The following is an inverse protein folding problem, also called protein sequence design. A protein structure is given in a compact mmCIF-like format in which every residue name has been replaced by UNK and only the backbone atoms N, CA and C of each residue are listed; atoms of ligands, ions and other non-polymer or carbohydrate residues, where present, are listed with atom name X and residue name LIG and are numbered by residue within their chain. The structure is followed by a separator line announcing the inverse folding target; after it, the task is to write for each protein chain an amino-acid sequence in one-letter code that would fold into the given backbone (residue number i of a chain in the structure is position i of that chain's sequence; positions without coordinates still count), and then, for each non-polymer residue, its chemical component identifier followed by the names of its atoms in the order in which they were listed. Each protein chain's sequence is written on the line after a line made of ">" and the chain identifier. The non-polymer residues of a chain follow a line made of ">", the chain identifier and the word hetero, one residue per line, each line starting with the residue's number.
data_IF_810744191689
#
_entry.id   IF_810744191689
#
_cell.length_a   1.000
_cell.length_b   1.000
_cell.length_c   1.000
_cell.angle_alpha   90.00
_cell.angle_beta   90.00
_cell.angle_gamma   90.00
#
_symmetry.space_group_name_H-M   'P 1'
#
loop_
_entity.id
_entity.type
_entity.pdbx_description
1 polymer ?
#
# COMPACT_ATOMS: atom_id res chain seq x y z
N UNK A 1 28.78 6.12 -6.28
CA UNK A 1 27.97 6.75 -7.49
C UNK A 1 27.48 5.25 -8.49
N UNK A 2 26.05 4.94 -8.04
CA UNK A 2 25.37 3.88 -8.91
C UNK A 2 24.61 4.25 -9.88
N UNK A 3 24.46 4.03 -10.86
CA UNK A 3 23.86 4.51 -12.27
C UNK A 3 22.99 3.44 -12.56
N UNK A 4 21.65 3.68 -13.17
CA UNK A 4 20.71 3.31 -13.50
C UNK A 4 21.06 2.05 -14.19
N UNK A 5 22.45 2.48 -15.11
CA UNK A 5 22.89 1.23 -16.58
C UNK A 5 23.54 0.34 -15.42
N UNK A 6 24.46 0.54 -14.45
CA UNK A 6 25.08 -0.17 -13.37
C UNK A 6 24.01 -1.15 -12.82
N UNK A 7 22.76 -0.62 -12.36
CA UNK A 7 22.06 -1.46 -11.13
C UNK A 7 21.54 -2.51 -12.50
N UNK A 8 20.92 -2.21 -13.79
CA UNK A 8 20.46 -3.38 -14.75
C UNK A 8 21.16 -4.41 -15.31
N UNK A 9 22.87 -4.07 -15.32
CA UNK A 9 23.78 -4.46 -15.61
C UNK A 9 23.70 -6.14 -15.00
N UNK A 10 23.73 -5.36 -12.89
CA UNK A 10 24.14 -6.01 -12.08
C UNK A 10 23.02 -7.24 -12.33
N UNK A 11 21.95 -6.80 -12.53
CA UNK A 11 20.46 -7.25 -12.46
C UNK A 11 20.56 -8.26 -13.98
N UNK A 12 21.00 -8.09 -14.93
CA UNK A 12 21.36 -9.10 -16.02
C UNK A 12 22.85 -10.40 -15.37
N UNK A 13 23.88 -9.63 -14.47
CA UNK A 13 24.50 -10.76 -14.44
C UNK A 13 24.10 -11.95 -12.81
N UNK A 14 23.13 -11.31 -12.20
CA UNK A 14 22.27 -12.19 -11.25
C UNK A 14 21.36 -13.30 -12.13
N UNK A 15 20.80 -12.43 -13.49
CA UNK A 15 20.12 -13.74 -14.33
C UNK A 15 21.08 -15.08 -14.95
N UNK A 16 22.31 -14.52 -15.39
CA UNK A 16 23.63 -15.68 -15.78
C UNK A 16 23.25 -16.25 -16.91
N UNK A 17 24.29 -15.89 -17.87
CA UNK A 17 24.11 -17.03 -19.00
C UNK A 17 23.77 -18.85 -18.55
N UNK A 18 24.66 -19.27 -18.16
CA UNK A 18 24.16 -20.74 -17.20
C UNK A 18 22.61 -21.11 -17.10
N UNK A 19 21.65 -19.70 -17.05
CA UNK A 19 20.32 -20.12 -16.67
C UNK A 19 19.34 -20.20 -17.78
N UNK A 20 20.17 -20.15 -19.31
CA UNK A 20 19.69 -20.32 -20.39
C UNK A 20 19.01 -21.84 -20.88
N UNK A 21 19.09 -22.70 -19.87
CA UNK A 21 19.01 -24.01 -20.14
C UNK A 21 17.97 -24.85 -19.00
N UNK A 22 17.44 -23.42 -17.89
CA UNK A 22 16.03 -24.05 -17.52
C UNK A 22 15.30 -22.95 -18.00
N UNK A 23 14.15 -22.78 -18.46
CA UNK A 23 13.43 -21.76 -18.86
C UNK A 23 13.04 -21.35 -17.90
N UNK A 24 13.40 -20.33 -17.42
CA UNK A 24 13.46 -19.03 -15.84
C UNK A 24 12.38 -18.47 -16.91
N UNK A 25 10.83 -18.60 -16.64
CA UNK A 25 9.65 -18.17 -16.71
C UNK A 25 9.81 -16.71 -15.74
N UNK A 26 9.97 -15.52 -16.60
CA UNK A 26 9.35 -14.43 -15.68
C UNK A 26 7.93 -14.58 -15.60
N UNK A 27 7.34 -14.54 -13.98
CA UNK A 27 6.36 -14.67 -14.06
C UNK A 27 6.19 -13.25 -12.93
N UNK A 28 6.70 -12.25 -13.39
CA UNK A 28 6.41 -10.85 -12.78
C UNK A 28 5.09 -10.33 -13.43
N UNK A 29 4.22 -10.24 -12.43
CA UNK A 29 2.45 -9.54 -12.58
C UNK A 29 2.67 -8.37 -12.28
N UNK A 30 3.73 -7.99 -12.07
CA UNK A 30 3.62 -6.13 -11.24
C UNK A 30 5.13 -5.26 -10.59
N UNK A 31 5.26 -4.46 -10.90
CA UNK A 31 6.05 -3.92 -10.36
C UNK A 31 6.02 -3.17 -9.10
N UNK A 32 6.60 -3.23 -7.95
CA UNK A 32 5.85 -3.57 -6.67
C UNK A 32 7.11 -2.40 -6.63
N UNK A 33 6.90 -0.62 -6.00
CA UNK A 33 7.07 0.41 -6.03
C UNK A 33 6.89 0.37 -4.38
N UNK A 34 8.33 0.66 -3.58
CA UNK A 34 7.97 0.55 -1.81
C UNK A 34 8.48 2.04 -1.81
N UNK A 35 7.86 3.34 -1.00
CA UNK A 35 8.60 4.35 -0.56
C UNK A 35 8.71 4.13 0.98
N UNK A 36 10.02 3.95 1.37
CA UNK A 36 10.17 3.61 2.92
C UNK A 36 11.22 4.30 3.74
N UNK A 37 11.02 5.71 4.47
CA UNK A 37 11.20 6.22 4.70
C UNK A 37 12.31 5.43 6.26
N UNK A 38 13.40 5.85 6.48
CA UNK A 38 14.62 5.16 7.50
C UNK A 38 13.70 4.49 8.84
N UNK A 39 12.84 5.22 9.18
CA UNK A 39 12.42 4.87 10.87
C UNK A 39 11.40 3.21 10.04
N UNK A 40 10.91 2.88 8.64
CA UNK A 40 10.63 2.05 8.12
C UNK A 40 11.42 0.84 7.68
N UNK A 41 12.31 1.16 7.51
CA UNK A 41 12.96 -0.21 6.23
C UNK A 41 13.18 -1.43 7.42
N UNK A 42 13.08 -1.36 8.38
CA UNK A 42 13.29 -3.20 9.27
C UNK A 42 11.99 -3.70 8.92
N UNK A 43 10.84 -3.03 8.96
CA UNK A 43 9.83 -3.17 9.61
C UNK A 43 9.49 -3.80 7.64
N UNK A 44 9.87 -2.35 6.28
CA UNK A 44 9.31 -2.85 5.11
C UNK A 44 10.09 -4.23 4.96
N UNK A 45 11.73 -4.54 5.03
CA UNK A 45 12.10 -5.97 4.95
C UNK A 45 11.47 -6.89 5.23
N UNK A 46 10.86 -7.38 6.51
CA UNK A 46 10.09 -8.38 7.37
C UNK A 46 8.94 -8.56 6.03
N UNK A 47 8.02 -7.37 5.89
CA UNK A 47 6.86 -7.24 4.85
C UNK A 47 7.04 -7.88 3.28
N UNK A 48 8.05 -7.37 3.22
CA UNK A 48 8.82 -7.72 1.74
C UNK A 48 9.20 -9.58 1.71
N UNK A 49 9.51 -9.92 2.78
CA UNK A 49 10.29 -10.88 2.61
C UNK A 49 9.18 -11.95 2.50
N UNK A 50 7.75 -11.73 3.37
CA UNK A 50 6.59 -12.22 3.19
C UNK A 50 5.80 -12.12 1.91
N UNK A 51 5.81 -11.92 1.14
CA UNK A 51 5.66 -11.40 -0.32
C UNK A 51 6.16 -11.51 -1.57
N UNK A 52 7.55 -12.01 -1.48
CA UNK A 52 8.48 -12.71 -2.30
C UNK A 52 7.43 -14.11 -3.22
N UNK A 53 7.16 -14.98 -2.36
CA UNK A 53 6.76 -16.30 -2.97
C UNK A 53 5.02 -15.74 -3.72
N UNK A 54 4.29 -15.17 -2.90
CA UNK A 54 2.95 -14.88 -2.98
C UNK A 54 3.04 -14.24 -4.57
N UNK A 55 3.66 -12.85 -4.78
CA UNK A 55 3.36 -11.53 -5.70
C UNK A 55 5.15 -12.06 -6.31
N UNK A 56 5.42 -13.02 -7.32
CA UNK A 56 6.80 -13.03 -7.72
C UNK A 56 6.84 -11.23 -8.67
N UNK A 57 8.01 -10.46 -8.38
CA UNK A 57 7.46 -9.03 -8.90
C UNK A 57 9.01 -8.84 -8.83
N UNK A 58 9.00 -7.51 -9.86
CA UNK A 58 10.21 -6.61 -9.28
C UNK A 58 10.02 -5.79 -7.94
N UNK A 59 10.67 -5.91 -6.94
CA UNK A 59 10.57 -4.77 -6.01
C UNK A 59 11.45 -3.80 -6.03
N UNK A 60 10.96 -2.74 -6.59
CA UNK A 60 11.79 -1.21 -6.02
C UNK A 60 11.78 -0.85 -4.88
N UNK A 61 12.72 -0.58 -3.47
CA UNK A 61 12.66 -0.37 -2.07
C UNK A 61 13.20 0.98 -2.67
N UNK A 62 12.42 2.25 -2.57
CA UNK A 62 13.40 4.22 -2.43
C UNK A 62 13.68 4.07 -0.38
N UNK A 63 14.74 4.35 -0.36
CA UNK A 63 14.61 4.75 0.86
C UNK A 63 15.53 6.38 0.81
N UNK A 64 14.61 7.36 1.27
CA UNK A 64 14.97 8.99 1.24
C UNK A 64 16.20 9.38 1.89
N UNK A 65 17.31 9.93 1.59
CA UNK A 65 17.76 10.65 3.14
C UNK A 65 18.37 11.93 2.91
N UNK A 66 17.26 12.68 2.13
CA UNK A 66 17.37 14.02 1.75
C UNK A 66 18.17 15.04 2.49
N UNK A 67 18.80 15.05 3.58
CA UNK A 67 19.54 15.51 4.65
C UNK A 67 20.99 15.25 4.33
N UNK A 68 21.25 13.98 3.37
CA UNK A 68 22.94 13.32 3.25
C UNK A 68 23.34 14.80 2.64
N UNK A 69 24.86 14.73 2.99
CA UNK A 69 25.88 15.58 2.41
C UNK A 69 26.04 15.40 1.11
N UNK A 70 25.85 14.07 0.53
CA UNK A 70 26.06 13.18 -0.33
C UNK A 70 24.78 13.25 -1.66
N UNK A 71 24.89 13.88 -2.77
CA UNK A 71 24.14 13.67 -3.92
C UNK A 71 24.08 12.17 -5.15
N UNK A 72 23.96 11.62 -4.08
CA UNK A 72 23.95 10.11 -5.15
C UNK A 72 23.07 9.25 -4.84
N UNK A 73 23.07 7.63 -5.57
CA UNK A 73 22.45 6.68 -5.46
C UNK A 73 23.11 5.74 -4.56
N UNK A 74 22.91 4.81 -3.44
CA UNK A 74 23.43 3.80 -3.53
C UNK A 74 22.37 2.80 -3.76
N UNK A 75 22.46 1.56 -4.28
CA UNK A 75 21.79 0.38 -5.07
C UNK A 75 22.59 -0.71 -4.22
N UNK A 76 21.48 -1.67 -3.65
CA UNK A 76 21.87 -3.14 -3.58
C UNK A 76 21.16 -3.93 -4.18
N UNK A 77 21.31 -4.84 -4.81
CA UNK A 77 20.45 -5.29 -6.19
C UNK A 77 20.76 -7.33 -5.35
N UNK A 78 19.28 -7.79 -5.28
CA UNK A 78 19.06 -9.02 -4.78
C UNK A 78 17.66 -9.54 -5.80
N UNK A 79 18.52 -11.03 -6.01
CA UNK A 79 17.74 -12.00 -7.10
C UNK A 79 17.53 -13.46 -5.72
N UNK A 80 15.82 -13.65 -5.20
CA UNK A 80 15.61 -14.50 -5.12
C UNK A 80 14.86 -15.79 -5.85
N UNK A 81 15.11 -17.17 -6.02
CA UNK A 81 14.29 -17.68 -6.77
C UNK A 81 13.80 -19.38 -5.94
N UNK A 82 12.18 -19.05 -6.27
CA UNK A 82 11.56 -20.23 -5.19
C UNK A 82 11.28 -21.47 -6.48
N UNK A 83 11.13 -22.62 -6.25
CA UNK A 83 10.79 -23.29 -6.41
C UNK A 83 9.11 -23.74 -7.31
N UNK A 84 8.83 -23.92 -8.29
CA UNK A 84 7.45 -24.13 -8.77
C UNK A 84 6.73 -25.94 -8.89
N UNK A 85 5.87 -26.22 -7.37
CA UNK A 85 5.60 -26.85 -7.37
C UNK A 85 5.40 -28.20 -8.30
N UNK A 86 5.58 -29.28 -8.41
CA UNK A 86 5.01 -30.04 -9.71
C UNK A 86 6.45 -29.76 -11.03
N UNK A 87 7.12 -28.78 -10.87
CA UNK A 87 7.62 -28.43 -12.18
C UNK A 87 9.64 -28.67 -11.63
N UNK A 88 10.28 -28.74 -12.66
CA UNK A 88 11.22 -27.89 -12.53
C UNK A 88 12.34 -26.81 -12.88
N UNK A 89 10.95 -25.73 -12.46
CA UNK A 89 11.00 -24.45 -13.09
C UNK A 89 11.11 -23.74 -12.34
N UNK A 90 11.67 -22.68 -12.14
CA UNK A 90 11.74 -21.71 -10.90
C UNK A 90 10.86 -20.52 -10.89
N UNK A 91 10.61 -19.86 -10.00
CA UNK A 91 9.58 -18.70 -10.08
C UNK A 91 10.75 -17.43 -9.07
N UNK A 92 11.18 -16.34 -10.09
CA UNK A 92 12.29 -15.41 -9.48
C UNK A 92 11.68 -14.06 -9.31
N UNK A 93 12.23 -13.62 -8.10
CA UNK A 93 11.52 -11.99 -7.51
C UNK A 93 12.94 -11.18 -7.56
N UNK A 94 12.84 -10.03 -8.17
CA UNK A 94 13.96 -9.58 -8.20
C UNK A 94 13.65 -8.24 -7.11
N UNK A 95 15.10 -8.09 -5.98
CA UNK A 95 14.90 -7.03 -5.47
C UNK A 95 15.55 -5.67 -5.69
N UNK A 96 15.38 -4.27 -5.97
CA UNK A 96 16.27 -3.29 -6.29
C UNK A 96 16.20 -2.54 -5.00
N UNK A 97 16.90 -2.10 -3.67
CA UNK A 97 16.79 -1.35 -2.93
C UNK A 97 18.14 0.06 -3.28
N UNK A 98 17.31 1.02 -3.12
CA UNK A 98 18.05 2.36 -3.61
C UNK A 98 17.56 3.61 -2.29
N UNK A 99 18.96 4.07 -2.26
CA UNK A 99 18.85 5.17 -1.10
C UNK A 99 19.24 6.11 -1.69
N UNK A 100 18.30 6.92 -1.77
CA UNK A 100 18.45 8.19 -2.43
C UNK A 100 18.61 9.44 -1.54
N UNK A 101 20.24 9.85 -1.79
CA UNK A 101 20.82 11.00 -1.32
C UNK A 101 20.98 12.27 -1.30
N UNK A 102 20.53 12.98 -0.69
CA UNK A 102 20.41 14.77 -1.06
C UNK A 102 19.11 14.89 -1.93
N UNK A 103 19.70 15.44 -3.00
CA UNK A 103 18.75 16.35 -4.03
C UNK A 103 18.31 14.59 -4.68
N UNK A 104 18.27 13.72 -4.49
CA UNK A 104 17.81 12.59 -5.52
C UNK A 104 16.83 11.95 -4.80
N UNK A 105 16.89 12.47 -3.42
CA UNK A 105 15.27 12.21 -2.68
C UNK A 105 13.78 12.67 -3.61
N UNK A 106 14.42 13.96 -4.02
CA UNK A 106 13.21 15.02 -4.45
C UNK A 106 12.96 14.66 -5.83
N UNK A 107 13.99 13.71 -6.35
CA UNK A 107 13.82 13.50 -8.15
C UNK A 107 13.41 11.72 -8.36
N UNK A 108 12.33 11.05 -7.15
CA UNK A 108 13.00 9.75 -7.19
C UNK A 108 12.69 9.36 -8.78
N UNK A 109 10.59 9.92 -9.45
CA UNK A 109 10.75 9.30 -10.79
C UNK A 109 12.13 8.93 -11.96
N UNK A 110 12.51 10.25 -12.11
CA UNK A 110 13.73 10.01 -12.86
C UNK A 110 14.77 8.89 -13.13
N UNK A 111 14.39 8.55 -11.14
CA UNK A 111 15.33 7.27 -10.89
C UNK A 111 14.94 5.66 -11.50
N UNK A 112 13.46 5.56 -11.15
CA UNK A 112 12.75 4.51 -11.09
C UNK A 112 12.63 4.42 -12.30
N UNK A 113 11.43 4.83 -13.20
CA UNK A 113 11.14 5.12 -14.43
C UNK A 113 11.97 3.98 -15.77
N UNK A 114 12.74 4.40 -15.26
CA UNK A 114 14.36 2.92 -16.12
C UNK A 114 14.40 1.69 -16.10
N UNK A 115 13.98 1.42 -14.24
CA UNK A 115 13.82 0.26 -13.81
C UNK A 115 12.25 -0.61 -13.66
N UNK A 116 11.49 0.42 -14.46
CA UNK A 116 10.22 -0.42 -14.10
C UNK A 116 10.31 -1.73 -15.84
N UNK A 117 9.14 -2.66 -15.03
CA UNK A 117 9.17 -3.13 -16.82
C UNK A 117 7.93 -3.16 -17.21
N UNK A 118 8.24 -3.03 -18.75
CA UNK A 118 6.73 -2.35 -20.05
C UNK A 118 5.91 -3.14 -18.93
N UNK A 119 4.92 -3.08 -19.62
CA UNK A 119 3.51 -3.54 -19.95
C UNK A 119 3.68 -4.13 -18.95
N UNK A 120 3.74 -4.17 -17.36
CA UNK A 120 3.21 -4.33 -16.17
C UNK A 120 2.70 -3.06 -15.01
N UNK A 121 1.80 -3.34 -14.83
CA UNK A 121 1.77 -2.68 -13.81
C UNK A 121 1.92 -2.31 -12.47
N UNK A 122 2.28 -0.61 -12.20
CA UNK A 122 3.23 0.04 -11.28
C UNK A 122 2.31 -0.01 -9.61
N UNK A 123 2.36 -0.60 -8.52
CA UNK A 123 1.85 -0.58 -7.46
C UNK A 123 2.83 0.14 -6.73
N UNK A 124 2.32 1.19 -5.80
CA UNK A 124 3.32 2.17 -5.17
C UNK A 124 3.28 1.88 -3.72
N UNK A 125 3.44 1.04 -2.43
CA UNK A 125 3.14 0.99 -1.06
C UNK A 125 4.18 2.41 -0.21
N UNK A 126 3.36 2.95 -0.51
CA UNK A 126 3.67 4.35 0.64
C UNK A 126 4.05 3.76 2.45
N UNK A 127 5.29 4.19 2.50
CA UNK A 127 4.73 4.10 3.96
C UNK A 127 5.13 5.53 5.06
N UNK A 128 4.40 5.16 5.94
CA UNK A 128 4.15 7.03 6.54
C UNK A 128 2.86 7.39 6.12
N UNK A 129 2.86 8.47 6.31
CA UNK A 129 1.80 10.08 5.47
C UNK A 129 2.77 9.94 4.73
N UNK A 130 1.92 10.02 3.40
CA UNK A 130 2.76 11.22 1.88
C UNK A 130 2.51 12.51 2.24
N UNK A 131 4.09 13.13 1.60
CA UNK A 131 4.26 14.20 1.76
C UNK A 131 3.74 14.96 1.08
N UNK A 132 1.68 15.19 0.60
CA UNK A 132 1.10 15.53 -0.60
C UNK A 132 0.96 16.41 -0.90
N UNK A 133 1.97 17.77 -0.45
CA UNK A 133 2.30 19.07 -1.89
C UNK A 133 3.58 18.59 -1.85
N UNK A 134 4.19 17.53 -1.75
CA UNK A 134 5.84 18.09 -2.39
C UNK A 134 6.23 17.04 -3.81
N UNK A 135 7.16 17.26 -4.10
CA UNK A 135 7.48 16.76 -5.74
C UNK A 135 7.25 15.40 -6.02
N UNK A 136 8.26 14.75 -4.95
CA UNK A 136 8.58 13.39 -4.86
C UNK A 136 7.44 12.76 -4.59
N UNK A 137 6.29 12.90 -4.08
CA UNK A 137 4.59 12.42 -3.71
C UNK A 137 4.58 12.30 -5.12
N UNK A 138 3.99 13.69 -5.70
CA UNK A 138 3.61 14.01 -7.56
C UNK A 138 4.23 12.96 -7.98
N UNK A 139 5.56 12.98 -8.56
CA UNK A 139 5.82 12.72 -9.24
C UNK A 139 6.15 10.51 -9.39
N UNK A 140 6.00 9.95 -7.77
CA UNK A 140 5.65 8.51 -7.72
C UNK A 140 4.06 8.36 -8.08
N UNK A 141 3.44 9.21 -7.48
CA UNK A 141 1.82 8.86 -7.77
C UNK A 141 1.74 8.88 -9.29
N UNK A 142 2.32 9.73 -10.22
CA UNK A 142 2.19 9.97 -11.13
C UNK A 142 2.52 8.67 -12.39
N UNK A 143 3.60 7.92 -11.96
CA UNK A 143 4.13 6.73 -12.36
C UNK A 143 3.27 5.63 -11.98
N UNK A 144 2.59 5.91 -11.02
CA UNK A 144 1.64 4.39 -10.25
C UNK A 144 0.38 4.13 -10.99
N UNK A 145 0.10 3.37 -11.14
CA UNK A 145 -1.18 2.78 -11.32
C UNK A 145 -2.10 2.12 -9.92
N UNK A 146 -1.58 2.15 -8.90
CA UNK A 146 -1.81 2.08 -7.92
C UNK A 146 -1.34 2.33 -6.71
N UNK A 147 -1.65 3.17 -5.55
CA UNK A 147 -1.07 3.63 -4.42
C UNK A 147 -2.02 2.95 -3.61
N UNK A 148 -0.94 2.50 -2.65
CA UNK A 148 -1.03 1.40 -1.34
C UNK A 148 -0.70 2.05 -0.31
N UNK A 149 -2.24 2.84 0.69
CA UNK A 149 -1.29 3.39 2.08
C UNK A 149 -1.81 2.59 2.89
N UNK A 150 -1.23 3.24 4.09
CA UNK A 150 -2.18 2.73 5.89
C UNK A 150 -2.04 3.95 6.74
N UNK A 151 -3.58 4.52 6.57
CA UNK A 151 -3.98 5.34 7.16
C UNK A 151 -3.48 5.34 8.66
N UNK A 152 -3.81 4.50 9.13
CA UNK A 152 -3.15 4.22 10.88
C UNK A 152 -1.61 4.63 10.61
N UNK A 153 -0.90 4.65 9.87
CA UNK A 153 0.82 5.32 10.12
C UNK A 153 0.39 7.07 9.83
N UNK A 154 -0.38 7.27 9.72
CA UNK A 154 -0.82 9.28 9.54
C UNK A 154 -0.92 9.86 10.73
N UNK A 155 -0.31 10.93 11.04
CA UNK A 155 -0.61 11.58 12.17
C UNK A 155 -2.32 12.22 12.36
N UNK A 156 -2.28 12.31 11.59
CA UNK A 156 -3.73 13.15 11.15
C UNK A 156 -5.18 12.31 10.21
N UNK A 157 -5.20 11.57 9.81
CA UNK A 157 -5.73 10.58 8.76
C UNK A 157 -7.30 11.19 8.64
N UNK A 158 -7.67 12.03 9.03
CA UNK A 158 -9.03 12.89 8.61
C UNK A 158 -8.70 14.24 7.41
N UNK A 159 -7.62 14.94 8.09
CA UNK A 159 -6.86 15.96 7.01
C UNK A 159 -6.66 15.48 5.60
N UNK A 160 -5.40 13.55 6.42
CA UNK A 160 -4.63 13.16 5.11
C UNK A 160 -6.34 12.18 4.19
N UNK A 161 -7.17 12.06 4.33
CA UNK A 161 -8.19 11.54 3.53
C UNK A 161 -8.92 13.21 2.71
N UNK A 162 -8.63 14.65 3.31
CA UNK A 162 -9.01 15.48 2.62
C UNK A 162 -8.28 15.63 1.38
N UNK A 163 -6.61 15.68 1.58
CA UNK A 163 -5.71 15.45 0.35
C UNK A 163 -5.96 14.46 -0.30
N UNK A 164 -6.01 12.82 -0.03
CA UNK A 164 -6.63 12.21 -0.57
C UNK A 164 -7.28 12.12 -1.53
N UNK A 165 -8.38 12.67 -1.39
CA UNK A 165 -10.18 12.88 -1.98
C UNK A 165 -9.25 13.43 -3.44
N UNK A 166 -8.10 14.40 -3.65
CA UNK A 166 -7.65 15.18 -4.36
C UNK A 166 -7.21 14.29 -5.83
N UNK A 167 -6.44 13.07 -5.21
CA UNK A 167 -5.77 12.21 -6.03
C UNK A 167 -6.52 10.54 -6.75
N UNK A 168 -7.52 10.72 -6.28
CA UNK A 168 -8.56 9.13 -6.76
C UNK A 168 -8.73 9.78 -8.28
N UNK A 169 -8.95 11.08 -8.61
CA UNK A 169 -9.36 11.24 -10.45
C UNK A 169 -7.95 10.50 -11.09
N UNK A 170 -6.70 10.56 -10.50
CA UNK A 170 -5.40 10.58 -10.76
C UNK A 170 -5.35 8.89 -11.05
N UNK A 171 -5.09 8.26 -9.61
CA UNK A 171 -4.27 7.02 -9.48
C UNK A 171 -5.20 6.22 -8.39
N UNK A 172 -5.36 4.86 -9.08
CA UNK A 172 -6.47 4.12 -7.83
C UNK A 172 -5.79 3.84 -6.31
N UNK A 173 -6.60 3.87 -5.63
CA UNK A 173 -5.83 3.97 -3.80
C UNK A 173 -6.48 2.83 -3.45
N UNK A 174 -5.49 2.32 -2.77
CA UNK A 174 -6.07 1.21 -1.40
C UNK A 174 -5.12 1.51 -0.21
N UNK A 175 -6.34 0.90 0.89
CA UNK A 175 -6.02 2.00 2.13
C UNK A 175 -6.42 0.17 3.23
N UNK A 176 -4.61 0.03 3.62
CA UNK A 176 -4.83 -1.38 5.06
C UNK A 176 -6.10 -1.23 5.84
N UNK A 177 -5.77 0.05 6.55
CA UNK A 177 -6.85 0.80 7.33
C UNK A 177 -8.25 -0.04 6.69
N UNK A 178 -8.61 0.51 5.43
CA UNK A 178 -9.88 0.12 4.72
C UNK A 178 -10.12 -1.62 4.87
N UNK A 179 -8.66 -2.10 5.21
CA UNK A 179 -8.99 -3.84 4.39
C UNK A 179 -9.51 -4.16 5.87
N UNK A 180 -8.84 -3.52 6.64
CA UNK A 180 -9.30 -4.16 8.41
C UNK A 180 -10.70 -3.84 8.83
N UNK A 181 -11.76 -3.17 8.40
CA UNK A 181 -12.88 -2.60 8.50
C UNK A 181 -13.92 -3.57 7.35
N UNK A 182 -13.34 -4.86 6.86
CA UNK A 182 -14.29 -5.34 6.07
C UNK A 182 -15.32 -6.48 7.18
N UNK A 183 -14.84 -6.64 8.04
CA UNK A 183 -15.26 -7.45 9.14
C UNK A 183 -16.76 -6.74 9.13
N UNK A 184 -16.25 -5.88 10.29
CA UNK A 184 -17.46 -4.85 10.62
C UNK A 184 -18.51 -4.24 9.38
N UNK A 185 -17.83 -3.93 8.21
CA UNK A 185 -18.44 -3.92 7.21
C UNK A 185 -19.81 -4.69 6.50
N UNK A 186 -19.25 -5.77 6.52
CA UNK A 186 -20.21 -6.95 6.62
C UNK A 186 -21.56 -6.78 7.65
N UNK A 187 -20.70 -7.12 8.99
CA UNK A 187 -21.63 -7.57 10.07
C UNK A 187 -23.27 -6.55 9.85
N UNK A 188 -22.18 -4.62 9.79
CA UNK A 188 -23.18 -3.93 9.51
C UNK A 188 -24.05 -3.86 8.45
N UNK A 189 -23.51 -4.64 7.53
CA UNK A 189 -24.77 -5.04 6.29
C UNK A 189 -25.78 -5.63 6.21
N UNK A 190 -25.48 -6.60 7.39
CA UNK A 190 -26.56 -7.70 7.20
C UNK A 190 -27.63 -7.24 8.36
N UNK A 191 -27.68 -6.03 9.34
CA UNK A 191 -28.74 -5.34 9.98
C UNK A 191 -29.24 -4.55 9.10
N UNK A 192 -29.51 -4.72 8.09
CA UNK A 192 -30.27 -3.89 6.81
C UNK A 192 -31.29 -4.59 6.72
N UNK A 193 -32.96 -3.69 6.78
CA UNK A 193 -32.78 -2.30 6.97
C UNK A 193 -32.83 -1.84 8.17
N UNK A 194 -33.14 -2.22 9.40
CA UNK A 194 -32.98 -1.88 10.79
C UNK A 194 -31.89 -0.96 11.17
N UNK A 195 -30.77 -1.19 10.83
CA UNK A 195 -29.48 -0.13 10.36
C UNK A 195 -30.07 1.09 10.11
N UNK A 196 -30.34 1.57 9.58
CA UNK A 196 -31.10 2.75 9.19
C UNK A 196 -32.11 3.58 9.70
N UNK A 197 -32.48 2.89 10.67
CA UNK A 197 -33.44 3.93 11.42
C UNK A 197 -32.95 3.81 13.08
N UNK A 198 -31.81 3.53 13.46
CA UNK A 198 -30.99 3.73 14.16
C UNK A 198 -30.32 4.48 14.49
N UNK A 199 -29.83 5.24 16.05
CA UNK A 199 -28.98 6.19 15.95
C UNK A 199 -27.73 5.05 16.44
N UNK A 200 -26.62 5.44 15.25
CA UNK A 200 -25.49 4.75 15.13
C UNK A 200 -24.36 5.34 15.83
N UNK A 201 -23.43 4.96 16.70
CA UNK A 201 -22.24 5.50 17.26
C UNK A 201 -20.82 4.70 17.13
N UNK A 202 -19.54 5.21 16.28
CA UNK A 202 -18.36 4.84 15.70
C UNK A 202 -17.91 5.31 16.58
N UNK A 203 -16.93 4.36 17.32
CA UNK A 203 -15.54 4.57 18.31
C UNK A 203 -15.09 3.65 17.74
N UNK A 204 -12.95 4.08 17.88
CA UNK A 204 -12.22 2.94 17.71
C UNK A 204 -10.78 4.04 17.42
N UNK A 205 -10.04 3.10 16.87
CA UNK A 205 -8.80 3.86 16.18
C UNK A 205 -8.79 4.60 15.08
N UNK A 206 -8.67 6.26 15.18
CA UNK A 206 -9.12 7.44 14.33
C UNK A 206 -9.41 7.25 12.66
N UNK A 207 -8.17 6.26 12.15
CA UNK A 207 -8.31 5.95 10.79
C UNK A 207 -9.42 4.62 10.53
N UNK A 208 -9.29 3.73 11.19
CA UNK A 208 -10.48 2.67 11.08
C UNK A 208 -12.08 3.35 11.24
N UNK A 209 -11.86 3.91 11.82
CA UNK A 209 -13.40 4.48 13.08
C UNK A 209 -13.59 5.57 11.75
N UNK A 210 -13.29 6.30 11.27
CA UNK A 210 -13.31 7.12 10.50
C UNK A 210 -13.98 7.13 9.17
N UNK A 211 -13.00 5.88 8.31
CA UNK A 211 -13.56 5.23 7.50
C UNK A 211 -14.65 4.36 7.75
N UNK A 212 -14.75 3.78 8.56
CA UNK A 212 -16.37 2.89 8.92
C UNK A 212 -17.46 4.24 9.18
N UNK A 213 -17.09 5.24 9.88
CA UNK A 213 -18.18 5.84 9.93
C UNK A 213 -18.66 6.59 8.28
N UNK A 214 -17.70 6.84 7.87
CA UNK A 214 -17.67 7.42 6.37
C UNK A 214 -18.76 6.13 5.59
N UNK A 215 -18.20 4.83 5.70
CA UNK A 215 -18.84 4.22 4.99
C UNK A 215 -20.26 4.33 5.24
N UNK A 216 -20.62 4.15 6.68
CA UNK A 216 -22.07 4.17 7.08
C UNK A 216 -22.60 5.59 6.87
N UNK A 217 -21.85 6.72 6.60
CA UNK A 217 -22.69 7.73 6.03
C UNK A 217 -22.92 7.85 4.15
N UNK A 218 -21.92 7.65 4.11
CA UNK A 218 -22.03 6.87 2.42
C UNK A 218 -23.29 5.95 1.95
N UNK A 219 -23.66 5.19 2.57
CA UNK A 219 -24.48 3.75 1.95
C UNK A 219 -26.47 4.64 3.08
N UNK A 220 -26.19 4.86 4.42
CA UNK A 220 -26.75 5.54 4.68
C UNK A 220 -27.68 7.21 4.16
N UNK A 221 -26.80 7.67 3.41
CA UNK A 221 -27.04 8.76 2.97
C UNK A 221 -27.24 10.61 4.04
N UNK A 222 -27.23 9.98 5.37
CA UNK A 222 -27.50 11.02 6.70
C UNK A 222 -26.19 11.08 7.15
N UNK A 223 -25.94 12.43 7.84
CA UNK A 223 -25.12 12.58 9.02
C UNK A 223 -24.80 11.36 9.93
N UNK A 224 -23.79 10.88 10.86
CA UNK A 224 -23.51 10.39 12.00
C UNK A 224 -22.63 11.31 13.13
N UNK A 225 -23.00 11.00 14.46
CA UNK A 225 -22.24 11.61 14.82
C UNK A 225 -20.22 11.26 14.67
N UNK A 226 -19.55 12.56 15.49
CA UNK A 226 -18.39 12.22 15.07
C UNK A 226 -18.02 11.18 15.62
N UNK A 227 -16.64 10.35 15.57
CA UNK A 227 -15.85 9.22 15.97
C UNK A 227 -15.71 8.98 17.50
N UNK A 228 -15.85 8.40 18.33
CA UNK A 228 -15.44 8.54 19.78
C UNK A 228 -13.98 7.72 20.16
N UNK A 229 -12.62 8.08 20.54
CA UNK A 229 -11.91 7.99 20.64
C UNK A 229 -12.09 6.52 21.46
N UNK A 230 -11.28 5.14 20.86
CA UNK A 230 -11.17 4.12 21.72
C UNK A 230 -10.07 3.40 20.95
N UNK A 231 -9.28 2.16 21.94
CA UNK A 231 -8.28 1.33 21.80
C UNK A 231 -8.98 0.72 20.44
N UNK A 232 -10.27 -0.16 20.71
CA UNK A 232 -10.60 -0.88 19.75
C UNK A 232 -11.85 -0.37 18.47
N UNK A 233 -12.12 -1.14 18.06
CA UNK A 233 -13.22 -0.36 17.12
C UNK A 233 -14.32 -1.53 17.52
N UNK A 234 -15.81 -0.58 17.54
CA UNK A 234 -16.51 -0.73 17.64
C UNK A 234 -17.76 -0.05 17.33
N UNK A 235 -19.07 -0.41 17.18
CA UNK A 235 -19.98 0.56 17.08
C UNK A 235 -21.42 0.02 18.21
N UNK A 236 -22.50 1.24 18.29
CA UNK A 236 -23.33 1.29 19.12
C UNK A 236 -24.75 1.70 18.07
N UNK A 237 -25.32 1.08 18.37
CA UNK A 237 -26.87 0.74 17.65
C UNK A 237 -27.73 0.91 18.56
N UNK A 238 -28.70 2.42 18.45
CA UNK A 238 -30.15 2.53 19.54
C UNK A 238 -28.99 2.38 20.87
N UNK A 239 -28.42 2.47 21.43
CA UNK A 239 -27.45 2.65 22.86
C UNK A 239 -26.99 1.29 23.12
N UNK A 240 -27.04 0.08 22.19
CA UNK A 240 -26.86 -1.06 22.65
C UNK A 240 -25.47 -1.64 21.93
N UNK A 241 -24.30 -2.10 22.37
CA UNK A 241 -22.87 -2.35 21.50
C UNK A 241 -23.05 -3.63 20.86
N UNK A 242 -22.96 -3.53 19.65
CA UNK A 242 -23.01 -4.75 18.82
C UNK A 242 -21.82 -5.25 19.20
N UNK A 243 -21.33 -6.83 18.96
CA UNK A 243 -20.73 -7.52 19.48
C UNK A 243 -19.34 -7.27 18.17
N UNK A 244 -18.30 -7.72 18.75
CA UNK A 244 -17.09 -7.51 17.15
C UNK A 244 -17.83 -8.58 16.52
N UNK A 245 -17.15 -8.73 15.73
CA UNK A 245 -17.41 -9.44 14.20
C UNK A 245 -15.69 -10.45 14.90
N UNK A 246 -15.91 -11.77 14.38
CA UNK A 246 -14.80 -12.15 14.66
C UNK A 246 -13.64 -12.00 13.31
N UNK A 247 -12.55 -11.41 13.59
CA UNK A 247 -11.47 -11.09 13.03
C UNK A 247 -10.32 -12.05 12.42
N UNK A 248 -9.39 -12.62 11.65
CA UNK A 248 -8.17 -13.25 11.20
C UNK A 248 -7.47 -12.41 11.70
N UNK A 249 -6.47 -13.03 12.04
CA UNK A 249 -5.02 -12.42 12.69
C UNK A 249 -4.22 -12.54 11.58
N UNK A 250 -4.12 -11.19 10.93
CA UNK A 250 -3.28 -11.00 9.75
C UNK A 250 -2.27 -10.66 9.72
N UNK A 251 -0.82 -11.14 9.24
CA UNK A 251 0.25 -10.84 9.45
C UNK A 251 0.28 -9.67 8.43
N UNK A 252 1.29 -8.42 8.49
CA UNK A 252 1.77 -7.29 7.86
C UNK A 252 1.78 -7.60 6.56
N UNK A 253 2.29 -8.78 6.23
CA UNK A 253 2.94 -9.09 4.49
C UNK A 253 1.55 -9.46 4.61
N UNK A 254 0.46 -10.19 4.96
CA UNK A 254 -0.75 -11.00 4.70
C UNK A 254 -1.44 -9.55 4.08
N UNK A 255 -1.84 -8.36 4.59
CA UNK A 255 -2.53 -7.22 4.67
C UNK A 255 -2.00 -6.47 3.04
N UNK A 256 -0.53 -6.21 3.01
CA UNK A 256 0.09 -5.74 1.57
C UNK A 256 -0.11 -6.89 0.82
N UNK A 257 -0.17 -7.78 0.93
CA UNK A 257 -0.79 -9.31 -0.14
C UNK A 257 -2.07 -8.72 -0.53
N UNK A 258 -3.07 -8.72 0.43
CA UNK A 258 -4.50 -8.60 -0.08
C UNK A 258 -4.72 -7.30 -0.83
N UNK A 259 -4.15 -6.34 -0.87
CA UNK A 259 -4.13 -4.79 -1.58
C UNK A 259 -3.64 -4.89 -2.38
N UNK A 260 -2.43 -6.13 -2.82
CA UNK A 260 -1.61 -5.95 -4.08
C UNK A 260 -2.37 -7.19 -4.95
N UNK A 261 -3.41 -7.93 -4.81
CA UNK A 261 -4.85 -9.01 -5.54
C UNK A 261 -5.48 -7.92 -5.83
N UNK A 262 -5.87 -6.76 -5.58
CA UNK A 262 -7.15 -5.43 -6.05
C UNK A 262 -6.33 -4.77 -7.18
N UNK A 263 -6.59 -5.05 -8.86
CA UNK A 263 -6.18 -4.23 -9.75
C UNK A 263 -7.62 -3.13 -10.13
N UNK A 264 -8.73 -2.83 -9.77
CA UNK A 264 -9.82 -2.38 -9.67
C UNK A 264 -10.15 -1.54 -8.72
N UNK A 265 -10.14 -0.01 -9.38
CA UNK A 265 -10.67 0.63 -8.19
C UNK A 265 -11.64 0.90 -7.31
N UNK A 266 -11.61 1.13 -6.27
CA UNK A 266 -12.76 0.71 -4.80
C UNK A 266 -13.60 2.18 -4.87
N UNK A 267 -14.75 2.19 -5.56
CA UNK A 267 -15.48 3.03 -5.39
C UNK A 267 -16.33 2.99 -4.34
N UNK A 268 -16.38 2.06 -3.21
CA UNK A 268 -16.75 2.28 -1.59
C UNK A 268 -15.86 2.65 -1.16
N UNK A 269 -14.72 2.03 -1.02
CA UNK A 269 -14.01 3.04 -0.34
C UNK A 269 -13.71 4.42 -0.78
N UNK A 270 -13.87 4.67 -1.78
CA UNK A 270 -13.63 6.74 -2.53
C UNK A 270 -14.89 7.05 -1.96
N UNK A 271 -15.55 6.56 -1.67
CA UNK A 271 -17.23 7.27 -1.46
C UNK A 271 -17.05 7.41 0.58
N UNK A 272 -16.43 6.20 1.05
CA UNK A 272 -16.17 6.76 2.82
C UNK A 272 -15.26 7.13 2.76
N UNK A 273 -14.08 7.32 2.57
CA UNK A 273 -12.82 8.51 2.18
C UNK A 273 -13.64 10.14 2.14
N UNK A 274 -14.18 10.25 0.86
CA UNK A 274 -15.10 11.54 0.58
C UNK A 274 -15.89 11.47 1.94
N UNK A 275 -16.61 10.82 2.56
CA UNK A 275 -17.38 11.34 3.55
C UNK A 275 -17.10 11.27 4.76
N UNK A 276 -15.67 10.43 4.98
CA UNK A 276 -15.09 10.88 6.13
C UNK A 276 -13.93 12.10 6.19
N UNK A 277 -13.41 12.80 5.14
CA UNK A 277 -13.17 13.72 4.80
C UNK A 277 -13.87 15.13 5.16
N UNK A 278 -15.30 15.26 4.76
CA UNK A 278 -16.39 15.62 5.33
C UNK A 278 -17.03 16.30 6.63
#
# INVERSE_FOLDING_TARGET
>A
LTTVAEIEHELAELRGPDRQHVPHQRTSVMTHLAWVPEEWVEAAHEVLGGLAERHPSRTIVLVPEPESDRDDIDADVRQQCFPLAGSTRQVCTETIELRLLGDRASRPASIVEPLLISDLPVFCRWRGEPPWDEDEFSQLSGITDRLVVDSREWREPVVGYQRLVGIFDRVAVSDIAWSLTADWRLALARLWPTIAEQEIRVRGPQAQASLLRGWLVSRLRRALRAVEPADELGVQLGGERIPAPRTEDMSPADLLSNELDHFSRDRVYEAAVRAAAG
#
